data_IF_188362547335
#
_entry.id   IF_188362547335
#
_cell.length_a   1.000
_cell.length_b   1.000
_cell.length_c   1.000
_cell.angle_alpha   90.00
_cell.angle_beta   90.00
_cell.angle_gamma   90.00
#
_symmetry.space_group_name_H-M   'P 1'
#
loop_
_entity.id
_entity.type
_entity.pdbx_description
1 polymer ?
#
# COMPACT_ATOMS: atom_id res chain seq x y z
N UNK A 1 -44.74 12.31 -10.10
CA UNK A 1 -43.61 13.35 -10.07
C UNK A 1 -42.60 12.00 -10.09
N UNK A 2 -41.57 11.31 -11.10
CA UNK A 2 -41.08 10.22 -10.81
C UNK A 2 -39.88 10.69 -10.63
N UNK A 3 -39.27 10.37 -10.12
CA UNK A 3 -38.06 10.58 -9.27
C UNK A 3 -36.97 9.45 -10.22
N UNK A 4 -36.60 9.68 -11.43
CA UNK A 4 -35.48 8.77 -11.97
C UNK A 4 -34.19 9.22 -11.39
N UNK A 5 -33.77 8.77 -10.04
CA UNK A 5 -32.14 8.89 -10.69
C UNK A 5 -31.42 7.94 -11.23
N UNK A 6 -30.69 8.70 -11.77
CA UNK A 6 -29.13 8.58 -13.20
C UNK A 6 -28.87 7.28 -11.88
N UNK A 7 -29.07 6.19 -12.16
CA UNK A 7 -28.09 5.43 -11.92
C UNK A 7 -27.17 5.34 -13.37
N UNK A 8 -26.02 5.89 -13.33
CA UNK A 8 -24.91 6.10 -14.49
C UNK A 8 -24.27 4.51 -14.79
N UNK A 9 -24.68 3.79 -15.26
CA UNK A 9 -23.89 2.43 -15.45
C UNK A 9 -22.82 2.19 -15.77
N UNK A 10 -21.80 2.19 -14.86
CA UNK A 10 -20.58 2.01 -14.95
C UNK A 10 -20.08 1.28 -16.21
N UNK A 11 -19.75 1.78 -17.28
CA UNK A 11 -19.25 0.54 -18.37
C UNK A 11 -17.96 0.26 -17.81
N UNK A 12 -17.85 -1.21 -17.45
CA UNK A 12 -16.53 -2.04 -16.55
C UNK A 12 -15.76 -2.09 -17.32
N UNK A 13 -16.52 -2.66 -18.86
CA UNK A 13 -15.78 -2.97 -20.39
C UNK A 13 -14.72 -2.40 -20.71
N UNK A 14 -14.01 -1.12 -20.03
CA UNK A 14 -13.13 -0.04 -21.23
C UNK A 14 -12.38 -0.13 -19.94
N UNK A 15 -11.73 -0.59 -18.60
CA UNK A 15 -10.93 -0.78 -18.25
C UNK A 15 -9.67 -1.50 -17.84
N UNK A 16 -8.70 -1.91 -19.49
CA UNK A 16 -7.77 -2.59 -18.79
C UNK A 16 -7.27 -2.35 -18.29
N UNK A 17 -6.82 -0.95 -17.50
CA UNK A 17 -5.75 -0.80 -17.20
C UNK A 17 -5.66 -0.96 -15.65
N UNK A 18 -4.60 -0.88 -14.95
CA UNK A 18 -4.74 -1.06 -13.15
C UNK A 18 -5.07 0.67 -12.56
N UNK A 19 -5.85 0.17 -11.57
CA UNK A 19 -6.61 1.23 -10.97
C UNK A 19 -6.68 1.65 -9.92
N UNK A 20 -6.00 0.46 -9.12
CA UNK A 20 -5.60 0.89 -7.28
C UNK A 20 -4.57 -0.31 -6.98
N UNK A 21 -3.72 0.22 -6.63
CA UNK A 21 -2.28 -0.15 -6.28
C UNK A 21 -2.12 -0.39 -4.18
N UNK A 22 -1.87 -1.43 -3.77
CA UNK A 22 -2.21 -1.18 -2.21
C UNK A 22 -0.78 -1.69 -1.88
N UNK A 23 -0.27 -0.70 -1.11
CA UNK A 23 0.86 -0.80 0.00
C UNK A 23 0.66 -1.91 1.11
N UNK A 24 1.43 -2.80 1.16
CA UNK A 24 1.34 -3.98 2.68
C UNK A 24 2.87 -3.68 3.28
N UNK A 25 2.49 -4.24 4.25
CA UNK A 25 4.00 -4.58 4.88
C UNK A 25 3.58 -4.15 6.41
N UNK A 26 5.09 -4.47 7.13
CA UNK A 26 5.02 -4.06 8.62
C UNK A 26 5.21 -2.73 8.75
N UNK A 27 4.54 -1.69 9.69
CA UNK A 27 5.09 -0.70 10.04
C UNK A 27 6.51 -0.36 10.29
N UNK A 28 6.98 0.51 10.04
CA UNK A 28 8.25 1.16 9.49
C UNK A 28 9.66 0.44 8.78
N UNK A 29 8.60 -0.49 7.30
CA UNK A 29 9.08 -1.00 6.20
C UNK A 29 8.92 -0.32 5.13
N UNK A 30 9.17 1.52 5.14
CA UNK A 30 9.16 1.76 4.26
C UNK A 30 8.26 2.31 3.21
N UNK A 31 6.78 1.66 3.73
CA UNK A 31 5.52 2.32 2.89
C UNK A 31 5.12 3.62 2.95
N UNK A 32 5.46 4.44 3.18
CA UNK A 32 5.02 5.71 3.48
C UNK A 32 5.90 6.43 2.29
N UNK A 33 7.54 5.74 1.87
CA UNK A 33 8.01 6.50 0.94
C UNK A 33 7.82 5.66 -0.23
N UNK A 34 7.70 4.43 -0.22
CA UNK A 34 6.86 4.31 -1.70
C UNK A 34 5.82 4.83 -1.90
N UNK A 35 4.31 5.33 -1.01
CA UNK A 35 3.56 6.46 -1.44
C UNK A 35 3.90 7.32 -1.83
N UNK A 36 5.37 7.71 -0.99
CA UNK A 36 5.67 8.87 -1.42
C UNK A 36 6.17 9.20 -2.97
N UNK A 37 6.88 8.07 -3.28
CA UNK A 37 7.64 7.99 -4.82
C UNK A 37 6.47 7.66 -5.45
N UNK A 38 5.10 6.98 -6.02
CA UNK A 38 4.05 6.55 -6.20
C UNK A 38 3.10 8.02 -6.68
N UNK A 39 2.97 8.78 -5.53
CA UNK A 39 2.31 10.23 -5.89
C UNK A 39 2.58 10.94 -6.66
N UNK A 40 4.40 10.89 -6.77
CA UNK A 40 5.17 11.92 -8.18
C UNK A 40 4.37 11.77 -9.17
N UNK A 41 3.73 11.01 -9.46
CA UNK A 41 2.87 10.94 -11.02
C UNK A 41 1.34 11.38 -10.87
N UNK A 42 1.19 12.32 -11.25
CA UNK A 42 -0.44 13.56 -11.16
C UNK A 42 -1.30 12.48 -11.65
N UNK A 43 -1.23 11.49 -11.98
CA UNK A 43 -2.71 10.41 -12.16
C UNK A 43 -2.63 9.74 -10.92
N UNK A 44 -1.96 9.73 -10.04
CA UNK A 44 -2.10 8.67 -9.14
C UNK A 44 -2.75 9.88 -7.77
N UNK A 45 -3.60 9.12 -6.81
CA UNK A 45 -3.85 9.78 -5.97
C UNK A 45 -3.70 8.81 -4.47
N UNK A 46 -2.95 9.58 -3.66
CA UNK A 46 -2.67 9.00 -1.99
C UNK A 46 -3.85 8.82 -0.96
N UNK A 47 -4.55 7.43 -1.39
CA UNK A 47 -5.37 7.41 -0.04
C UNK A 47 -4.98 7.14 1.49
N UNK A 48 -3.62 6.96 1.41
CA UNK A 48 -2.89 6.89 2.93
C UNK A 48 -3.95 5.73 3.34
N UNK A 49 -3.55 5.69 4.82
CA UNK A 49 -4.70 4.73 5.91
C UNK A 49 -5.79 4.61 5.83
N UNK A 50 -6.35 4.24 4.86
CA UNK A 50 -7.65 4.49 4.53
C UNK A 50 -8.45 3.24 4.72
N UNK A 51 -9.58 3.03 5.43
CA UNK A 51 -10.31 1.91 6.43
C UNK A 51 -10.91 1.54 4.57
N UNK A 52 -10.66 1.74 3.10
CA UNK A 52 -11.74 1.78 1.98
C UNK A 52 -12.42 -0.08 1.84
N UNK A 53 -11.32 -0.73 1.69
CA UNK A 53 -11.15 -2.08 1.69
C UNK A 53 -11.72 -2.79 2.58
N UNK A 54 -11.59 -2.50 4.04
CA UNK A 54 -12.40 -2.44 5.07
C UNK A 54 -13.90 -2.49 5.28
N UNK A 55 -13.94 -1.43 4.37
CA UNK A 55 -15.71 -1.36 4.40
C UNK A 55 -16.33 -1.94 3.35
N UNK A 56 -15.85 -2.19 2.13
CA UNK A 56 -15.93 -2.78 0.91
C UNK A 56 -16.04 -4.13 1.56
N UNK A 57 -15.26 -4.81 2.32
CA UNK A 57 -15.23 -6.09 2.46
C UNK A 57 -16.51 -6.20 3.75
N UNK A 58 -16.54 -6.07 4.28
CA UNK A 58 -17.85 -5.72 5.21
C UNK A 58 -18.82 -5.78 4.83
N UNK A 59 -19.00 -4.54 3.76
CA UNK A 59 -20.26 -4.56 3.04
C UNK A 59 -20.58 -5.59 1.70
N UNK A 60 -19.87 -6.68 1.23
CA UNK A 60 -19.82 -7.55 0.83
C UNK A 60 -20.05 -8.69 1.04
N UNK A 61 -20.09 -9.08 2.38
CA UNK A 61 -19.57 -10.46 3.47
C UNK A 61 -21.02 -10.72 2.86
N UNK A 62 -22.48 -10.05 2.82
CA UNK A 62 -23.62 -10.83 2.31
C UNK A 62 -23.74 -11.10 1.22
N UNK A 63 -23.02 -11.05 -0.07
CA UNK A 63 -23.05 -11.51 -1.35
C UNK A 63 -21.81 -12.11 -1.34
N UNK A 64 -21.50 -13.13 -0.14
CA UNK A 64 -19.73 -13.92 -0.45
C UNK A 64 -18.99 -13.24 -1.01
N UNK A 65 -18.76 -12.25 -0.83
CA UNK A 65 -17.40 -11.15 -1.37
C UNK A 65 -17.67 -10.85 -3.01
N UNK A 66 -18.79 -11.29 -3.47
CA UNK A 66 -18.58 -11.05 -5.23
C UNK A 66 -18.54 -9.52 -5.38
N UNK A 67 -18.84 -8.89 -4.71
CA UNK A 67 -19.03 -7.39 -4.95
C UNK A 67 -18.10 -6.38 -4.33
N UNK A 68 -16.68 -7.20 -4.01
CA UNK A 68 -16.03 -6.67 -3.41
C UNK A 68 -15.53 -5.14 -4.18
N UNK A 69 -15.16 -5.77 -5.69
CA UNK A 69 -14.94 -4.67 -6.58
C UNK A 69 -15.98 -3.38 -6.53
N UNK A 70 -16.85 -3.89 -7.00
CA UNK A 70 -17.89 -2.78 -6.95
C UNK A 70 -17.83 -1.56 -5.53
N UNK A 71 -18.40 -2.48 -4.47
CA UNK A 71 -17.69 -1.55 -3.07
C UNK A 71 -16.74 -0.74 -2.95
N UNK A 72 -15.41 -1.36 -3.14
CA UNK A 72 -14.28 -0.64 -3.41
C UNK A 72 -14.47 0.38 -4.19
N UNK A 73 -14.89 0.43 -5.23
CA UNK A 73 -15.24 1.76 -6.46
C UNK A 73 -15.84 2.87 -6.31
N UNK A 74 -16.97 1.98 -5.71
CA UNK A 74 -18.16 3.55 -4.51
C UNK A 74 -17.53 3.98 -3.76
N UNK A 75 -16.49 3.64 -2.78
CA UNK A 75 -15.69 4.27 -1.76
C UNK A 75 -14.61 5.31 -2.31
N UNK A 76 -13.92 4.64 -3.09
CA UNK A 76 -12.48 5.07 -3.70
C UNK A 76 -12.74 6.06 -4.50
N UNK A 77 -13.52 6.15 -4.65
CA UNK A 77 -14.58 7.68 -6.22
C UNK A 77 -14.52 8.84 -5.18
N UNK A 78 -15.25 8.57 -3.74
CA UNK A 78 -15.43 9.62 -2.73
C UNK A 78 -14.29 10.93 -2.34
N UNK A 79 -13.60 10.05 -2.57
CA UNK A 79 -12.12 10.72 -2.52
C UNK A 79 -11.30 11.24 -3.56
N UNK A 80 -11.56 10.50 -4.44
CA UNK A 80 -10.54 10.74 -5.80
C UNK A 80 -10.93 11.46 -7.45
N UNK A 81 -10.77 12.02 -8.13
CA UNK A 81 -11.14 12.32 -9.25
C UNK A 81 -10.03 11.44 -10.05
N UNK A 82 -8.90 11.36 -9.91
CA UNK A 82 -8.08 10.38 -10.32
C UNK A 82 -8.55 8.65 -10.50
N UNK A 83 -8.33 8.29 -11.86
CA UNK A 83 -8.45 6.95 -12.13
C UNK A 83 -7.03 6.17 -11.12
N UNK A 84 -6.64 6.70 -10.54
CA UNK A 84 -5.33 5.16 -10.13
C UNK A 84 -5.28 5.83 -8.71
N UNK A 85 -5.12 5.05 -7.76
CA UNK A 85 -5.41 5.21 -6.40
C UNK A 85 -4.35 4.33 -5.99
N UNK A 86 -3.59 4.73 -4.98
CA UNK A 86 -2.91 3.90 -3.54
C UNK A 86 -3.39 3.82 -2.17
N UNK A 87 -3.59 2.63 -1.49
CA UNK A 87 -4.26 2.33 -0.30
C UNK A 87 -3.27 1.48 0.48
N UNK A 88 -2.63 2.22 1.23
CA UNK A 88 -1.34 2.47 1.92
C UNK A 88 -1.55 1.71 3.27
N UNK A 89 -3.24 0.90 3.67
CA UNK A 89 -3.38 0.31 4.88
C UNK A 89 -2.60 -1.07 5.07
N UNK A 90 -1.63 -0.79 5.79
CA UNK A 90 -0.50 -1.88 5.98
C UNK A 90 -1.37 -3.39 6.53
N UNK A 91 -2.31 -2.85 7.10
CA UNK A 91 -3.14 -4.26 7.49
C UNK A 91 -3.71 -5.08 6.53
N UNK A 92 -4.00 -4.09 5.26
CA UNK A 92 -4.45 -4.89 4.16
C UNK A 92 -3.70 -6.23 3.64
N UNK A 93 -2.58 -6.59 4.12
CA UNK A 93 -2.35 -8.02 4.06
C UNK A 93 -2.48 -8.79 4.60
N UNK A 94 -3.79 -8.87 5.30
CA UNK A 94 -4.63 -10.25 5.68
C UNK A 94 -5.45 -10.03 4.58
N UNK A 95 -5.82 -9.05 3.69
CA UNK A 95 -6.55 -9.38 3.06
C UNK A 95 -6.51 -9.72 1.19
N UNK A 96 -4.74 -9.83 1.17
CA UNK A 96 -4.44 -10.18 0.06
C UNK A 96 -5.34 -11.12 -1.05
N UNK A 97 -5.98 -12.42 -0.48
CA UNK A 97 -6.58 -13.44 -1.24
C UNK A 97 -7.68 -12.81 -1.94
N UNK A 98 -8.72 -11.56 -1.44
CA UNK A 98 -9.76 -10.99 -1.84
C UNK A 98 -9.08 -10.06 -2.34
N UNK A 99 -8.05 -9.24 -2.54
CA UNK A 99 -7.34 -7.87 -3.27
C UNK A 99 -6.97 -9.18 -4.67
N UNK A 100 -6.47 -10.00 -5.06
CA UNK A 100 -5.60 -10.37 -5.96
C UNK A 100 -7.31 -11.55 -6.73
N UNK A 101 -8.15 -12.29 -5.90
CA UNK A 101 -9.06 -11.99 -6.27
C UNK A 101 -10.22 -11.86 -7.22
N UNK A 102 -9.83 -10.38 -6.59
CA UNK A 102 -11.88 -9.93 -6.83
C UNK A 102 -11.75 -8.56 -6.81
N UNK A 103 -10.67 -7.80 -6.50
CA UNK A 103 -10.33 -6.88 -7.33
C UNK A 103 -9.26 -7.13 -8.45
N UNK A 104 -9.79 -7.38 -10.11
CA UNK A 104 -9.20 -7.21 -11.07
C UNK A 104 -8.33 -6.27 -11.48
N UNK A 105 -8.56 -4.89 -11.26
CA UNK A 105 -7.37 -4.20 -12.07
C UNK A 105 -7.06 -3.50 -10.78
N UNK A 106 -6.01 -4.34 -9.69
CA UNK A 106 -5.20 -4.08 -8.34
C UNK A 106 -3.63 -4.34 -8.89
N UNK A 107 -2.86 -3.77 -8.08
CA UNK A 107 -1.58 -4.25 -7.97
C UNK A 107 -1.43 -4.84 -6.26
N UNK A 108 -0.56 -5.09 -5.78
CA UNK A 108 -0.16 -5.19 -4.38
C UNK A 108 1.65 -4.60 -4.26
N UNK A 109 1.69 -3.67 -3.96
CA UNK A 109 3.84 -3.58 -3.20
C UNK A 109 3.79 -4.19 -1.82
N UNK A 110 4.54 -5.22 -1.40
CA UNK A 110 4.80 -5.68 -0.33
C UNK A 110 6.11 -5.37 -0.01
N UNK A 111 5.87 -4.27 1.01
CA UNK A 111 7.12 -3.42 1.56
C UNK A 111 8.42 -4.25 2.70
N UNK A 112 9.16 -4.28 2.73
CA UNK A 112 9.71 -4.93 3.89
C UNK A 112 11.32 -4.73 4.12
N UNK A 113 11.84 -4.94 4.95
CA UNK A 113 13.20 -4.29 5.56
C UNK A 113 14.06 -5.50 6.06
N UNK A 114 15.31 -5.03 6.70
CA UNK A 114 16.28 -5.75 7.85
C UNK A 114 14.77 -5.71 8.96
N UNK A 115 15.27 -7.17 8.91
CA UNK A 115 14.27 -7.92 10.46
C UNK A 115 14.94 -7.08 11.32
N UNK A 116 15.98 -6.99 12.05
CA UNK A 116 16.39 -6.37 13.03
C UNK A 116 15.95 -4.62 13.01
N UNK A 117 16.43 -3.86 12.06
CA UNK A 117 16.11 -2.72 11.61
C UNK A 117 14.79 -2.56 11.55
N UNK A 118 13.37 -3.51 11.24
CA UNK A 118 12.31 -3.62 11.02
C UNK A 118 11.72 -3.11 13.31
N UNK A 119 12.31 -4.40 13.61
CA UNK A 119 11.79 -4.94 15.03
C UNK A 119 12.50 -3.79 15.80
N UNK A 120 13.48 -3.53 15.25
CA UNK A 120 13.96 -2.12 16.41
C UNK A 120 13.31 -0.70 16.37
N UNK A 121 12.91 -0.77 14.90
CA UNK A 121 12.24 0.85 14.94
C UNK A 121 10.41 0.25 14.87
N UNK A 122 9.88 -0.64 14.96
CA UNK A 122 8.67 -0.82 15.69
C UNK A 122 9.14 -0.43 17.25
N UNK A 123 9.35 -0.94 17.71
CA UNK A 123 9.55 -1.17 19.07
C UNK A 123 9.90 0.47 19.89
N UNK A 124 10.99 1.07 19.15
CA UNK A 124 11.34 2.29 19.39
C UNK A 124 10.17 3.49 19.07
N UNK A 125 9.48 3.01 18.28
CA UNK A 125 7.88 3.93 17.99
C UNK A 125 6.69 3.92 18.67
N UNK A 126 7.04 3.15 19.55
CA UNK A 126 5.57 2.87 21.11
C UNK A 126 4.41 2.82 20.38
N UNK A 127 3.83 2.29 19.24
CA UNK A 127 2.58 2.30 18.53
C UNK A 127 1.80 2.48 19.80
N UNK A 128 0.51 3.35 19.76
CA UNK A 128 -0.84 3.07 20.73
C UNK A 128 -2.06 2.70 19.63
N UNK A 129 -3.03 2.15 20.87
CA UNK A 129 -3.96 2.15 20.35
C UNK A 129 -4.23 0.64 20.40
N UNK A 130 -5.15 -0.27 20.09
CA UNK A 130 -5.79 -1.08 20.16
C UNK A 130 -5.09 -2.31 19.42
N UNK A 131 -4.51 -3.52 19.16
CA UNK A 131 -3.36 -3.85 18.48
C UNK A 131 -2.18 -3.77 18.15
N UNK A 132 -1.61 -2.71 18.48
CA UNK A 132 -0.09 -2.33 18.80
C UNK A 132 0.81 -3.03 20.06
N UNK A 133 0.63 -3.54 21.01
CA UNK A 133 0.73 -4.10 21.69
C UNK A 133 1.86 -4.38 21.28
N UNK A 134 2.02 -5.38 21.05
CA UNK A 134 3.28 -6.17 20.33
C UNK A 134 4.68 -5.08 20.24
N UNK A 135 4.71 -3.72 19.98
CA UNK A 135 5.67 -2.79 20.07
C UNK A 135 6.05 -2.55 21.30
N UNK A 136 5.06 -2.76 22.36
CA UNK A 136 5.59 -2.15 23.92
C UNK A 136 7.32 -3.45 24.19
N UNK A 137 7.54 -4.43 23.35
CA UNK A 137 8.35 -5.63 23.75
C UNK A 137 8.92 -6.11 22.25
N UNK A 138 10.84 -6.50 22.77
CA UNK A 138 11.10 -6.44 21.66
C UNK A 138 10.93 -8.09 20.85
N UNK A 139 10.69 -8.51 22.21
CA UNK A 139 10.45 -10.09 21.85
C UNK A 139 8.72 -10.07 21.18
N UNK A 140 7.88 -9.35 21.41
CA UNK A 140 6.71 -9.44 21.13
C UNK A 140 7.06 -9.01 19.39
N UNK A 141 7.72 -7.90 19.25
CA UNK A 141 7.74 -7.51 17.91
C UNK A 141 8.40 -8.29 16.76
N UNK A 142 9.54 -9.07 17.29
CA UNK A 142 10.32 -9.94 16.94
C UNK A 142 9.00 -11.01 16.23
N UNK A 143 8.59 -11.73 17.39
CA UNK A 143 7.23 -12.48 17.03
C UNK A 143 6.09 -11.89 15.57
N UNK A 144 5.75 -10.87 16.15
CA UNK A 144 4.83 -10.19 15.27
C UNK A 144 5.44 -10.06 13.64
N UNK A 145 7.17 -9.66 13.69
CA UNK A 145 7.83 -9.72 12.39
C UNK A 145 7.82 -11.55 12.02
N UNK A 146 7.87 -12.38 12.63
CA UNK A 146 8.17 -13.48 12.45
C UNK A 146 6.73 -13.80 11.91
N UNK A 147 5.71 -13.92 12.82
CA UNK A 147 4.33 -14.03 11.81
C UNK A 147 3.78 -13.74 10.61
N UNK A 148 4.20 -12.30 10.22
CA UNK A 148 4.16 -11.77 9.39
C UNK A 148 4.95 -12.03 7.93
N UNK A 149 6.41 -12.32 8.06
CA UNK A 149 6.97 -13.20 7.37
C UNK A 149 6.52 -14.37 6.93
N UNK A 150 5.90 -15.62 7.99
CA UNK A 150 5.49 -16.04 6.94
C UNK A 150 4.32 -16.34 6.14
N UNK A 151 3.66 -15.82 6.84
CA UNK A 151 2.18 -14.95 5.62
C UNK A 151 2.66 -14.58 4.38
N UNK A 152 3.67 -13.63 4.34
CA UNK A 152 3.59 -13.41 3.39
C UNK A 152 4.54 -14.40 2.64
N UNK A 153 5.54 -15.29 2.92
CA UNK A 153 6.28 -16.03 2.19
C UNK A 153 5.48 -17.36 1.27
N UNK A 154 4.13 -17.65 2.32
CA UNK A 154 3.32 -18.25 1.44
C UNK A 154 2.63 -17.47 0.54
N UNK A 155 1.96 -16.23 0.38
CA UNK A 155 1.77 -15.52 -0.42
C UNK A 155 2.71 -14.76 -2.05
N UNK A 156 3.99 -15.00 -1.51
CA UNK A 156 4.92 -15.12 -2.61
C UNK A 156 4.83 -15.74 -3.56
N UNK A 157 4.38 -17.25 -3.18
CA UNK A 157 3.97 -18.42 -3.77
C UNK A 157 2.90 -18.61 -4.35
N UNK A 158 2.10 -18.35 -3.79
CA UNK A 158 0.61 -18.19 -3.94
C UNK A 158 0.27 -17.19 -4.90
N UNK A 159 0.44 -15.97 -4.95
CA UNK A 159 0.14 -14.57 -5.56
C UNK A 159 1.04 -13.84 -6.53
N UNK A 160 2.63 -14.66 -6.59
CA UNK A 160 3.49 -13.74 -7.33
C UNK A 160 3.32 -12.90 -8.49
N UNK A 161 2.62 -13.37 -8.89
CA UNK A 161 1.76 -12.30 -10.25
C UNK A 161 1.49 -10.55 -9.85
N UNK A 162 0.54 -10.75 -8.64
CA UNK A 162 -0.06 -9.84 -8.38
C UNK A 162 0.81 -8.62 -7.13
N UNK A 163 2.23 -9.21 -6.61
CA UNK A 163 2.57 -8.76 -5.68
C UNK A 163 4.06 -8.58 -6.08
N UNK A 164 4.46 -7.19 -5.83
CA UNK A 164 5.75 -7.43 -5.97
C UNK A 164 6.44 -6.82 -4.77
N UNK A 165 7.30 -7.35 -4.56
CA UNK A 165 8.49 -7.37 -3.25
C UNK A 165 9.13 -6.80 -2.88
N UNK A 166 9.19 -5.43 -2.42
CA UNK A 166 10.08 -4.25 -2.62
C UNK A 166 10.63 -4.14 -1.38
N UNK A 167 12.35 -4.62 -1.85
CA UNK A 167 12.86 -4.29 -0.02
C UNK A 167 13.94 -3.01 -0.36
N UNK A 168 12.94 -2.42 1.10
CA UNK A 168 13.52 -0.49 1.59
C UNK A 168 14.58 -0.62 1.57
N UNK A 169 15.68 -1.61 2.13
CA UNK A 169 17.08 -1.19 2.56
C UNK A 169 17.72 -1.47 0.70
N UNK A 170 17.84 -1.92 -0.51
CA UNK A 170 17.98 -1.81 -1.70
C UNK A 170 17.36 -0.72 -2.25
N UNK A 171 16.18 0.05 -2.18
CA UNK A 171 14.84 1.09 -2.28
C UNK A 171 16.04 2.45 -1.95
N UNK A 172 16.55 2.28 -0.85
CA UNK A 172 17.31 3.93 -0.03
C UNK A 172 18.98 3.68 -0.25
N UNK A 173 19.05 2.59 -0.82
CA UNK A 173 21.17 2.41 -1.42
C UNK A 173 20.87 2.88 -2.82
N UNK A 174 19.95 2.37 -3.38
CA UNK A 174 19.75 2.27 -4.88
C UNK A 174 18.66 2.62 -5.72
N UNK A 175 18.15 3.78 -5.17
CA UNK A 175 16.49 4.74 -5.47
C UNK A 175 16.15 4.31 -6.90
N UNK A 176 17.06 4.47 -7.71
CA UNK A 176 17.36 5.02 -9.54
C UNK A 176 16.50 3.75 -9.70
N UNK A 177 18.06 2.11 -9.43
CA UNK A 177 17.56 1.29 -10.11
C UNK A 177 16.13 0.66 -9.98
N UNK A 178 16.20 0.69 -8.15
CA UNK A 178 14.74 -0.08 -7.30
C UNK A 178 13.01 0.24 -8.31
N UNK A 179 13.48 1.95 -8.25
CA UNK A 179 12.48 2.45 -8.57
C UNK A 179 11.96 2.25 -9.82
N UNK A 180 12.71 2.56 -10.89
CA UNK A 180 12.70 1.94 -12.20
C UNK A 180 12.26 0.13 -12.14
N UNK A 181 12.47 -0.61 -11.55
CA UNK A 181 12.26 -1.73 -11.42
C UNK A 181 10.73 -1.97 -11.09
N UNK A 182 10.11 -1.13 -10.41
CA UNK A 182 9.29 -1.38 -9.49
C UNK A 182 7.88 0.20 -10.74
N UNK A 183 8.47 0.64 -11.26
CA UNK A 183 7.77 1.13 -12.55
C UNK A 183 7.38 0.36 -13.86
N UNK A 184 8.32 0.02 -13.80
CA UNK A 184 8.33 -1.39 -14.98
C UNK A 184 7.21 -2.04 -14.48
N UNK A 185 7.33 -3.09 -13.52
CA UNK A 185 6.27 -4.10 -13.43
C UNK A 185 4.59 -3.01 -12.98
N UNK A 186 4.66 -2.14 -12.78
CA UNK A 186 3.63 -1.05 -12.60
C UNK A 186 3.20 -0.62 -14.08
N UNK A 187 4.13 -0.89 -15.26
CA UNK A 187 3.77 -0.24 -16.34
C UNK A 187 3.68 1.20 -16.44
N UNK A 188 4.16 2.05 -16.11
CA UNK A 188 4.24 3.36 -15.94
C UNK A 188 5.97 3.74 -16.65
N UNK A 189 5.69 4.99 -16.79
CA UNK A 189 6.50 5.70 -17.27
C UNK A 189 7.71 6.27 -16.28
N UNK A 190 8.93 6.17 -16.74
CA UNK A 190 9.88 6.88 -15.67
C UNK A 190 9.90 8.50 -15.88
N UNK A 191 10.32 9.25 -14.60
CA UNK A 191 10.13 10.67 -14.59
C UNK A 191 11.16 10.54 -13.74
N UNK A 192 12.18 11.37 -13.81
CA UNK A 192 13.21 12.26 -13.08
C UNK A 192 12.37 12.48 -11.67
N UNK A 193 11.02 12.99 -11.39
CA UNK A 193 10.48 13.59 -10.28
C UNK A 193 10.39 12.24 -9.12
N UNK A 194 10.29 11.06 -9.86
CA UNK A 194 10.22 10.06 -8.42
C UNK A 194 11.25 9.99 -7.74
N UNK A 195 12.56 10.12 -8.31
CA UNK A 195 13.87 10.28 -6.94
C UNK A 195 13.23 11.59 -6.10
N UNK A 196 12.57 12.38 -6.11
CA UNK A 196 12.07 13.72 -5.28
C UNK A 196 11.07 13.76 -4.29
N UNK A 197 10.98 12.29 -3.94
CA UNK A 197 9.33 11.96 -3.03
C UNK A 197 8.94 13.57 -2.23
N UNK A 198 10.37 13.81 -1.68
CA UNK A 198 10.10 14.52 -0.71
C UNK A 198 9.38 16.37 -1.41
N UNK A 199 8.99 16.31 -2.55
CA UNK A 199 8.58 17.59 -3.11
C UNK A 199 6.56 16.99 -3.44
N UNK A 200 6.72 16.21 -2.74
CA UNK A 200 4.94 15.24 -2.75
C UNK A 200 3.96 16.23 -1.83
N UNK A 201 3.31 17.16 -2.96
CA UNK A 201 2.39 17.40 -2.43
C UNK A 201 0.89 17.13 -1.76
N UNK A 202 1.12 16.36 -2.02
CA UNK A 202 -0.13 14.88 -1.13
C UNK A 202 0.33 14.98 0.36
N UNK A 203 -1.10 15.12 1.28
CA UNK A 203 -0.47 14.64 2.77
C UNK A 203 -0.32 13.36 3.11
N UNK A 204 0.51 13.47 4.20
CA UNK A 204 0.42 11.86 4.50
C UNK A 204 0.39 11.98 6.12
N UNK A 205 -0.45 11.45 6.56
CA UNK A 205 -1.20 10.89 7.74
C UNK A 205 -0.56 9.75 8.38
N UNK A 206 0.95 10.12 8.93
CA UNK A 206 1.90 8.74 9.44
C UNK A 206 2.27 8.97 10.40
N UNK A 207 3.65 8.07 11.11
CA UNK A 207 4.34 8.17 11.84
C UNK A 207 5.99 8.07 11.23
N UNK A 208 5.54 8.31 10.19
CA UNK A 208 6.98 8.22 9.47
C UNK A 208 6.57 9.75 8.61
N UNK A 209 5.75 10.39 8.61
CA UNK A 209 5.79 11.17 7.85
C UNK A 209 6.97 12.47 7.34
N UNK A 210 7.39 12.35 9.22
CA UNK A 210 8.67 13.17 9.02
C UNK A 210 10.06 12.52 8.41
N UNK A 211 10.06 11.65 7.88
CA UNK A 211 11.24 10.41 6.88
C UNK A 211 10.95 11.27 5.51
N UNK A 212 10.18 11.26 5.11
CA UNK A 212 9.69 11.36 3.64
C UNK A 212 9.76 12.92 3.26
N UNK A 213 9.87 13.97 4.09
CA UNK A 213 10.05 14.97 3.71
C UNK A 213 11.63 15.63 3.49
N UNK A 214 12.53 14.95 3.65
CA UNK A 214 13.68 14.72 2.95
C UNK A 214 14.39 13.71 1.88
N UNK A 215 15.59 14.32 0.94
CA UNK A 215 15.74 13.16 -0.26
C UNK A 215 16.16 12.29 0.41
N UNK A 216 15.54 11.50 -0.74
CA UNK A 216 15.98 9.83 -0.08
C UNK A 216 17.39 9.29 0.31
N UNK A 217 17.63 8.23 2.04
CA UNK A 217 18.62 8.63 2.02
C UNK A 217 18.90 7.37 2.87
N UNK A 218 19.72 6.83 3.50
CA UNK A 218 20.29 5.10 3.93
C UNK A 218 20.45 5.67 5.49
N UNK A 219 20.35 6.44 6.05
CA UNK A 219 20.64 6.64 7.71
C UNK A 219 20.26 6.20 8.62
N UNK A 220 18.61 5.00 8.13
CA UNK A 220 18.04 4.23 8.81
C UNK A 220 18.67 3.10 8.74
N UNK A 221 19.55 2.29 7.73
CA UNK A 221 20.03 1.00 7.19
C UNK A 221 20.64 0.88 8.35
N UNK A 222 20.89 -0.33 9.30
CA UNK A 222 21.72 -0.77 10.02
C UNK A 222 22.37 0.09 11.07
N UNK A 223 21.25 0.50 11.78
CA UNK A 223 21.03 1.63 12.65
C UNK A 223 20.87 0.55 14.15
#
# INVERSE_FOLDING_TARGET
KKNTSLEKSFDIGKFKFLRDIFIVGLPRSGSTLVESILGMNKDVHNLGESAILLNALIESEKSNYSEIDRQYLKYSQNFSSTKLTTNKMLSNYMHIPHIASQLEHSKIIYTFRNPLDNILSMYRAKFTGIGNEYSSSLVDSALYYIHHFKIMSFYRKKYKEHIYFLNYDKLVNKPYEEIKKLLNWLEFSWDENYLKPYKNKQGFFTASNVQVRSPINNKSVGG
#
